data_IF_485760680726
#
_entry.id   IF_485760680726
#
_cell.length_a   1.000
_cell.length_b   1.000
_cell.length_c   1.000
_cell.angle_alpha   90.00
_cell.angle_beta   90.00
_cell.angle_gamma   90.00
#
_symmetry.space_group_name_H-M   'P 1'
#
loop_
_entity.id
_entity.type
_entity.pdbx_description
1 polymer ?
#
# COMPACT_ATOMS: atom_id res chain seq x y z
N UNK A 1 2.07 14.14 -4.99
CA UNK A 1 1.54 13.15 -4.63
C UNK A 1 -0.40 13.40 -6.47
N UNK A 2 0.06 12.34 -6.72
CA UNK A 2 -1.04 12.60 -8.10
C UNK A 2 -2.05 12.58 -7.70
N UNK A 3 -3.31 12.85 -8.51
CA UNK A 3 -4.94 13.07 -8.08
C UNK A 3 -5.43 12.05 -9.07
N UNK A 4 -6.36 11.36 -8.63
CA UNK A 4 -6.87 10.39 -9.30
C UNK A 4 -8.09 10.28 -8.59
N UNK A 5 -8.92 10.63 -10.09
CA UNK A 5 -10.61 10.23 -10.11
C UNK A 5 -11.12 8.80 -10.51
N UNK A 6 -11.70 8.20 -9.70
CA UNK A 6 -13.04 6.96 -9.80
C UNK A 6 -14.55 7.28 -10.06
N UNK A 7 -15.10 6.72 -11.21
CA UNK A 7 -16.16 7.18 -11.13
C UNK A 7 -17.15 5.73 -10.49
N UNK A 8 -17.57 6.19 -9.27
CA UNK A 8 -18.62 5.54 -8.66
C UNK A 8 -19.98 6.09 -7.75
N UNK A 9 -20.75 5.10 -7.90
CA UNK A 9 -21.98 5.94 -7.06
C UNK A 9 -21.46 6.29 -5.42
N UNK A 10 -22.03 7.66 -5.06
CA UNK A 10 -21.25 8.08 -4.02
C UNK A 10 -22.09 7.06 -2.84
N UNK A 11 -21.04 6.64 -2.09
CA UNK A 11 -21.22 5.81 -0.63
C UNK A 11 -20.40 6.41 0.42
N UNK A 12 -20.77 6.14 1.28
CA UNK A 12 -20.72 7.17 2.62
C UNK A 12 -18.90 7.16 2.67
N UNK A 13 -19.15 7.91 3.08
CA UNK A 13 -17.13 8.32 3.58
C UNK A 13 -16.32 8.45 2.21
N UNK A 14 -16.73 7.72 0.89
CA UNK A 14 -15.57 7.99 -0.21
C UNK A 14 -15.76 9.02 -1.35
N UNK A 15 -14.54 9.96 -1.45
CA UNK A 15 -14.57 10.46 -2.59
C UNK A 15 -14.63 10.20 -3.91
N UNK A 16 -15.04 11.05 -4.93
CA UNK A 16 -14.43 10.24 -6.27
C UNK A 16 -13.35 10.72 -6.63
N UNK A 17 -12.62 11.73 -5.95
CA UNK A 17 -11.38 12.34 -6.06
C UNK A 17 -10.28 12.07 -4.82
N UNK A 18 -9.45 11.27 -4.80
CA UNK A 18 -8.20 11.53 -4.17
C UNK A 18 -6.90 11.35 -4.34
N UNK A 19 -5.90 11.78 -3.89
CA UNK A 19 -4.43 11.70 -3.97
C UNK A 19 -3.88 10.18 -3.76
N UNK A 20 -3.31 9.20 -4.54
CA UNK A 20 -2.69 8.59 -4.48
C UNK A 20 -1.41 8.11 -4.80
N UNK A 21 -0.60 7.52 -3.72
CA UNK A 21 0.96 7.18 -3.25
C UNK A 21 0.76 5.83 -4.07
N UNK A 22 1.90 5.70 -4.65
CA UNK A 22 2.31 4.06 -5.55
C UNK A 22 3.59 4.09 -5.33
N UNK A 23 4.04 3.07 -5.36
CA UNK A 23 6.13 2.44 -5.53
C UNK A 23 5.54 1.33 -6.26
N UNK A 24 6.85 1.08 -6.81
CA UNK A 24 6.45 -0.28 -7.78
C UNK A 24 8.24 -0.42 -7.86
N UNK A 25 8.54 -1.97 -7.93
CA UNK A 25 10.00 -2.00 -8.23
C UNK A 25 10.07 -3.12 -9.14
N UNK A 26 10.58 -2.66 -10.49
CA UNK A 26 10.57 -3.39 -11.68
C UNK A 26 12.48 -3.75 -12.00
N UNK A 27 11.85 -5.19 -12.60
CA UNK A 27 13.05 -5.50 -12.87
C UNK A 27 13.83 -6.53 -11.57
N UNK A 28 13.10 -6.81 -10.72
CA UNK A 28 13.90 -7.71 -9.52
C UNK A 28 13.30 -9.02 -9.24
N UNK A 29 12.96 -10.38 -9.47
CA UNK A 29 12.18 -11.52 -9.09
C UNK A 29 12.05 -12.17 -8.32
N UNK A 30 13.42 -11.51 -7.48
CA UNK A 30 13.40 -12.47 -5.75
C UNK A 30 12.48 -12.15 -5.10
N UNK A 31 12.75 -12.40 -3.59
CA UNK A 31 11.77 -12.26 -2.41
C UNK A 31 12.45 -10.73 -1.86
N UNK A 32 13.55 -10.28 -1.88
CA UNK A 32 14.24 -9.28 -1.97
C UNK A 32 13.13 -8.12 -2.23
N UNK A 33 12.92 -7.74 -3.48
CA UNK A 33 11.90 -6.88 -3.76
C UNK A 33 10.64 -6.93 -2.75
N UNK A 34 9.87 -8.08 -2.58
CA UNK A 34 8.73 -7.86 -1.67
C UNK A 34 9.28 -7.49 -0.47
N UNK A 35 10.64 -7.99 0.40
CA UNK A 35 10.68 -7.33 1.71
C UNK A 35 10.89 -5.67 1.47
N UNK A 36 11.99 -5.28 0.62
CA UNK A 36 12.06 -4.19 0.48
C UNK A 36 11.10 -2.90 0.49
N UNK A 37 9.52 -3.66 -0.20
CA UNK A 37 8.59 -2.79 -0.74
C UNK A 37 7.50 -2.72 0.82
N UNK A 38 7.94 -3.88 1.17
CA UNK A 38 6.97 -4.18 2.86
C UNK A 38 7.46 -2.88 3.87
N UNK A 39 9.25 -3.10 3.78
CA UNK A 39 9.71 -2.14 4.67
C UNK A 39 9.40 -0.39 4.45
N UNK A 40 9.30 -0.39 2.97
CA UNK A 40 9.29 1.19 2.49
C UNK A 40 7.76 1.63 2.89
N UNK A 41 6.78 0.30 2.92
CA UNK A 41 5.62 0.69 3.53
C UNK A 41 5.23 1.38 4.79
N UNK A 42 6.00 0.40 5.64
CA UNK A 42 6.03 0.68 7.19
C UNK A 42 7.06 1.61 7.31
N UNK A 43 8.06 2.26 6.71
CA UNK A 43 8.48 3.34 7.37
C UNK A 43 8.08 4.79 6.30
N UNK A 44 7.45 4.63 5.35
CA UNK A 44 6.35 5.63 5.22
C UNK A 44 5.29 5.97 6.12
N UNK A 45 4.98 5.36 6.44
CA UNK A 45 3.79 5.10 8.06
C UNK A 45 4.65 5.84 9.52
N UNK A 46 5.31 5.34 9.42
CA UNK A 46 6.60 5.31 10.51
C UNK A 46 7.12 6.64 10.43
N UNK A 47 7.32 7.60 9.23
CA UNK A 47 7.18 9.06 8.89
C UNK A 47 5.88 9.93 8.94
N UNK A 48 5.37 9.42 8.45
CA UNK A 48 3.85 10.15 9.32
C UNK A 48 3.25 9.81 10.92
N UNK A 49 4.00 9.50 11.90
CA UNK A 49 4.21 9.05 12.89
C UNK A 49 3.08 8.13 13.40
N UNK A 50 2.98 7.35 13.01
CA UNK A 50 2.32 6.08 13.43
C UNK A 50 3.19 4.98 14.00
N UNK A 51 2.98 4.28 14.68
CA UNK A 51 4.22 3.44 15.42
C UNK A 51 2.81 1.87 15.18
N UNK A 52 4.07 0.75 15.70
CA UNK A 52 3.72 -0.37 15.90
C UNK A 52 2.29 -0.70 16.85
N UNK A 53 1.88 0.34 17.40
CA UNK A 53 0.42 -0.11 17.74
C UNK A 53 -0.41 0.34 17.10
N UNK A 54 -0.31 1.15 16.33
CA UNK A 54 -1.36 2.12 15.41
C UNK A 54 -1.49 0.82 13.55
N UNK A 55 -0.80 -0.13 14.02
CA UNK A 55 -1.17 -0.96 12.71
C UNK A 55 -0.28 -2.27 12.32
N UNK A 56 -0.89 -3.40 11.35
CA UNK A 56 -0.38 -4.64 11.70
C UNK A 56 0.11 -5.10 10.08
N UNK A 57 1.18 -5.49 9.76
CA UNK A 57 1.21 -6.05 8.70
C UNK A 57 0.86 -6.94 8.34
N UNK A 58 -0.44 -7.76 7.60
CA UNK A 58 -0.57 -8.89 7.15
C UNK A 58 -0.13 -9.35 5.56
N UNK A 59 0.58 -10.79 6.03
CA UNK A 59 0.74 -11.05 4.39
C UNK A 59 -0.15 -11.81 4.16
N UNK A 60 -0.10 -12.32 2.95
CA UNK A 60 -0.92 -13.40 2.02
C UNK A 60 0.40 -14.16 0.91
N UNK A 61 -0.50 -14.99 0.42
CA UNK A 61 0.51 -15.79 -0.28
C UNK A 61 -0.47 -16.37 -1.30
N UNK A 62 -0.72 -15.99 -2.81
CA UNK A 62 -1.98 -16.59 -3.67
C UNK A 62 -1.61 -18.39 -3.75
N UNK A 63 -0.27 -19.17 -3.54
CA UNK A 63 0.33 -19.79 -3.83
C UNK A 63 -0.48 -21.01 -2.54
N UNK A 64 -0.11 -20.21 -1.12
CA UNK A 64 -0.77 -21.15 -0.39
C UNK A 64 -2.61 -21.02 -0.29
N UNK A 65 -3.18 -20.81 -1.25
CA UNK A 65 -4.42 -20.90 -1.48
C UNK A 65 -5.10 -22.35 -2.61
N UNK A 66 -4.01 -22.89 -2.93
CA UNK A 66 -4.26 -23.49 -4.10
C UNK A 66 -4.86 -25.13 -3.74
#
# INVERSE_FOLDING_TARGET
>A
LPQLFRYERQQRGRLREHFQFNADIIGEPGEAADAELIALAISALEGLGLTAKDFVVRLSDRRAWQ
#
